data_IF_145331946282
#
_entry.id   IF_145331946282
#
_cell.length_a   1.000
_cell.length_b   1.000
_cell.length_c   1.000
_cell.angle_alpha   90.00
_cell.angle_beta   90.00
_cell.angle_gamma   90.00
#
_symmetry.space_group_name_H-M   'P 1'
#
loop_
_entity.id
_entity.type
_entity.pdbx_description
1 polymer ?
#
# COMPACT_ATOMS: atom_id res chain seq x y z
N UNK A 1 -12.58 8.02 -9.37
CA UNK A 1 -11.29 7.99 -8.89
C UNK A 1 -10.02 6.70 -9.39
N UNK A 2 -10.75 6.25 -8.29
CA UNK A 2 -10.37 4.46 -8.55
C UNK A 2 -10.54 4.41 -10.08
N UNK A 3 -11.24 4.33 -10.82
CA UNK A 3 -11.57 3.55 -12.11
C UNK A 3 -10.40 4.28 -12.89
N UNK A 4 -10.29 5.37 -12.97
CA UNK A 4 -9.27 6.56 -13.24
C UNK A 4 -8.14 6.00 -13.55
N UNK A 5 -7.39 5.73 -12.68
CA UNK A 5 -6.24 5.23 -11.57
C UNK A 5 -5.81 2.98 -12.55
N UNK A 6 -6.93 2.40 -11.77
CA UNK A 6 -6.95 1.08 -12.80
C UNK A 6 -6.85 1.36 -14.04
N UNK A 7 -7.67 1.65 -14.77
CA UNK A 7 -7.59 1.91 -16.02
C UNK A 7 -6.27 2.41 -16.54
N UNK A 8 -5.59 3.53 -16.22
CA UNK A 8 -4.55 4.01 -16.17
C UNK A 8 -3.48 2.58 -16.35
N UNK A 9 -3.53 1.73 -15.10
CA UNK A 9 -2.38 1.07 -15.04
C UNK A 9 -2.43 -0.95 -15.39
N UNK A 10 -3.84 -1.08 -16.29
CA UNK A 10 -3.99 -1.74 -16.89
C UNK A 10 -2.72 -2.16 -18.01
N UNK A 11 -1.86 -2.22 -18.27
CA UNK A 11 -0.67 -2.54 -19.06
C UNK A 11 0.53 -2.31 -18.93
N UNK A 12 1.01 -1.46 -17.50
CA UNK A 12 2.05 -1.48 -17.14
C UNK A 12 2.16 -1.46 -16.38
N UNK A 13 2.51 -3.41 -15.82
CA UNK A 13 3.42 -4.12 -15.68
C UNK A 13 3.29 -3.97 -13.67
N UNK A 14 2.13 -3.26 -13.23
CA UNK A 14 1.33 -3.25 -12.15
C UNK A 14 0.18 -4.17 -12.15
N UNK A 15 -0.29 -5.15 -11.19
CA UNK A 15 -1.13 -6.04 -11.37
C UNK A 15 -2.66 -5.31 -10.80
N UNK A 16 -3.66 -4.89 -11.57
CA UNK A 16 -5.03 -4.57 -11.42
C UNK A 16 -5.56 -5.42 -11.98
N UNK A 17 -7.22 -5.27 -11.21
CA UNK A 17 -8.24 -5.97 -12.38
C UNK A 17 -8.56 -4.75 -13.22
N UNK A 18 -9.45 -5.49 -14.34
CA UNK A 18 -9.41 -5.03 -15.55
C UNK A 18 -10.66 -4.01 -15.26
N UNK A 19 -10.90 -2.41 -15.21
CA UNK A 19 -12.23 -1.90 -15.41
C UNK A 19 -13.03 -2.09 -16.94
N UNK A 20 -14.23 -2.24 -16.25
CA UNK A 20 -15.30 -2.60 -17.29
C UNK A 20 -15.82 -1.24 -17.86
N UNK A 21 -16.42 -0.46 -16.44
CA UNK A 21 -17.29 0.20 -17.19
C UNK A 21 -17.36 1.04 -15.60
N UNK A 22 -17.98 2.71 -15.88
CA UNK A 22 -17.82 2.93 -15.11
C UNK A 22 -19.41 3.71 -15.44
N UNK A 23 -20.20 3.96 -14.22
CA UNK A 23 -21.80 4.26 -14.12
C UNK A 23 -21.77 5.67 -13.23
N UNK A 24 -22.09 6.54 -13.45
CA UNK A 24 -22.45 7.92 -12.91
C UNK A 24 -23.59 8.07 -12.96
N UNK A 25 -24.49 7.28 -13.09
CA UNK A 25 -26.05 7.42 -13.06
C UNK A 25 -26.79 7.02 -11.55
N UNK A 26 -26.36 7.90 -10.70
CA UNK A 26 -27.07 7.82 -9.46
C UNK A 26 -28.57 7.27 -9.20
N UNK A 27 -29.20 6.77 -10.29
CA UNK A 27 -30.48 6.56 -10.15
C UNK A 27 -30.55 5.04 -10.04
N UNK A 28 -29.50 4.49 -10.25
CA UNK A 28 -29.01 3.05 -10.73
C UNK A 28 -29.30 2.13 -9.11
N UNK A 29 -27.89 3.13 -8.68
CA UNK A 29 -28.23 2.56 -6.64
C UNK A 29 -27.76 3.47 -5.83
N UNK A 30 -28.26 4.13 -6.30
CA UNK A 30 -27.99 5.77 -4.73
C UNK A 30 -26.87 6.26 -5.31
N UNK A 31 -25.87 5.46 -6.03
CA UNK A 31 -24.32 6.32 -6.22
C UNK A 31 -23.62 6.19 -7.17
N UNK A 32 -23.07 6.95 -7.66
CA UNK A 32 -21.70 6.14 -8.93
C UNK A 32 -21.24 5.06 -8.34
N UNK A 33 -20.85 4.43 -9.57
CA UNK A 33 -19.97 2.81 -9.20
C UNK A 33 -19.61 2.62 -10.52
N UNK A 34 -18.63 1.35 -10.49
CA UNK A 34 -17.76 0.78 -11.28
C UNK A 34 -18.01 -0.01 -11.18
N UNK A 35 -17.80 -1.15 -12.53
CA UNK A 35 -17.87 -2.62 -12.90
C UNK A 35 -16.05 -2.59 -13.18
N UNK A 36 -15.36 -3.75 -12.37
CA UNK A 36 -14.38 -4.10 -12.58
C UNK A 36 -14.29 -6.15 -12.59
N UNK A 37 -13.27 -6.49 -13.63
CA UNK A 37 -12.82 -7.73 -13.33
C UNK A 37 -12.95 -8.36 -12.00
N UNK A 38 -13.54 -10.01 -12.32
CA UNK A 38 -13.11 -10.67 -10.86
C UNK A 38 -11.68 -11.39 -10.72
N UNK A 39 -10.80 -11.22 -9.96
CA UNK A 39 -9.87 -12.06 -9.87
C UNK A 39 -9.71 -12.65 -8.78
N UNK A 40 -9.69 -14.32 -9.65
CA UNK A 40 -9.67 -15.63 -8.44
C UNK A 40 -8.46 -15.74 -7.90
N UNK A 41 -8.89 -15.69 -6.76
CA UNK A 41 -7.44 -15.55 -5.57
C UNK A 41 -8.18 -15.94 -4.13
N UNK A 42 -7.14 -14.81 -3.23
CA UNK A 42 -7.73 -14.54 -1.54
C UNK A 42 -7.03 -13.48 -1.21
N UNK A 43 -7.44 -12.99 -0.30
CA UNK A 43 -6.86 -11.97 0.84
C UNK A 43 -6.54 -12.47 1.83
N UNK A 44 -4.97 -12.08 2.28
CA UNK A 44 -4.83 -12.25 3.65
C UNK A 44 -4.59 -11.26 4.81
N UNK A 45 -5.16 -11.10 5.68
CA UNK A 45 -4.53 -9.61 6.61
C UNK A 45 -3.69 -10.18 7.47
N UNK A 46 -3.22 -11.23 7.80
CA UNK A 46 -2.33 -11.90 8.70
C UNK A 46 -1.12 -11.83 7.86
N UNK A 47 0.19 -11.18 8.06
CA UNK A 47 1.32 -10.83 7.65
C UNK A 47 2.44 -12.28 7.43
N UNK A 48 2.22 -13.28 8.75
CA UNK A 48 2.66 -14.22 8.65
C UNK A 48 2.21 -15.19 7.64
N UNK A 49 1.17 -15.22 6.67
CA UNK A 49 0.65 -15.99 5.38
C UNK A 49 0.58 -17.72 6.39
N UNK A 50 -0.41 -17.67 7.34
CA UNK A 50 -0.60 -19.12 7.77
C UNK A 50 -1.07 -19.96 7.36
N UNK A 51 -0.45 -21.22 6.85
CA UNK A 51 -1.21 -22.07 6.02
C UNK A 51 -0.14 -22.38 4.95
N UNK A 52 0.68 -21.55 4.39
CA UNK A 52 1.44 -21.63 3.52
C UNK A 52 3.32 -22.12 3.60
N UNK A 53 4.23 -22.81 3.22
CA UNK A 53 5.28 -23.12 3.21
C UNK A 53 5.95 -21.70 3.07
N UNK A 54 7.42 -21.81 3.66
CA UNK A 54 8.09 -20.74 3.91
C UNK A 54 8.59 -20.39 2.30
N UNK A 55 8.79 -21.40 1.17
CA UNK A 55 9.23 -20.56 0.34
C UNK A 55 7.60 -20.14 -0.66
N UNK A 56 6.51 -20.53 -0.77
CA UNK A 56 5.48 -19.81 -0.78
C UNK A 56 5.85 -18.30 -0.43
N UNK A 57 5.52 -18.12 1.31
CA UNK A 57 5.93 -16.67 2.25
C UNK A 57 6.85 -16.35 1.41
N UNK A 58 8.56 -16.43 1.24
CA UNK A 58 9.15 -15.56 0.59
C UNK A 58 9.22 -15.58 -0.93
N UNK A 59 7.89 -15.97 -1.46
CA UNK A 59 7.89 -15.51 -2.96
C UNK A 59 6.67 -14.15 -3.00
N UNK A 60 5.85 -14.44 -2.01
CA UNK A 60 4.47 -13.47 -1.83
C UNK A 60 5.24 -12.03 -1.10
N UNK A 61 6.17 -12.36 -0.17
CA UNK A 61 6.92 -11.12 -0.01
C UNK A 61 7.53 -10.46 -0.94
N UNK A 62 8.39 -11.55 -2.00
CA UNK A 62 9.37 -10.70 -3.22
C UNK A 62 8.69 -10.41 -4.13
N UNK A 63 7.25 -10.99 -4.33
CA UNK A 63 6.13 -9.93 -5.54
C UNK A 63 5.67 -8.96 -5.27
N UNK A 64 5.25 -9.22 -3.80
CA UNK A 64 4.80 -7.43 -2.97
C UNK A 64 5.87 -5.95 -3.33
N UNK A 65 7.20 -6.42 -3.10
CA UNK A 65 8.15 -5.91 -2.80
C UNK A 65 8.36 -5.25 -4.68
N UNK A 66 8.52 -6.41 -5.33
CA UNK A 66 8.36 -6.00 -6.90
C UNK A 66 7.14 -5.32 -7.40
N UNK A 67 5.62 -5.68 -6.70
CA UNK A 67 4.86 -4.81 -7.24
C UNK A 67 4.44 -3.60 -7.33
N UNK A 68 5.10 -3.25 -5.93
CA UNK A 68 5.11 -1.62 -5.29
C UNK A 68 6.54 -0.61 -5.97
N UNK A 69 7.91 -1.94 -6.27
CA UNK A 69 8.78 -1.14 -7.21
C UNK A 69 8.22 -0.64 -8.70
N UNK A 70 7.40 -1.96 -9.12
CA UNK A 70 6.98 -1.18 -10.42
C UNK A 70 6.06 -0.10 -10.27
N UNK A 71 4.66 -0.47 -9.37
CA UNK A 71 4.02 1.55 -9.00
C UNK A 71 4.94 2.42 -9.62
N UNK A 72 6.25 2.23 -8.27
CA UNK A 72 6.84 3.67 -8.41
C UNK A 72 7.45 3.94 -9.41
N UNK A 73 7.81 3.09 -10.11
CA UNK A 73 8.78 3.23 -11.33
C UNK A 73 7.80 3.48 -12.52
N UNK A 74 6.33 3.58 -12.17
CA UNK A 74 5.57 4.52 -12.88
C UNK A 74 5.30 5.68 -13.81
N UNK A 75 5.74 5.99 -15.27
CA UNK A 75 6.08 7.37 -15.86
C UNK A 75 4.72 8.12 -15.85
N UNK A 76 4.09 8.22 -14.33
CA UNK A 76 2.70 8.98 -14.40
C UNK A 76 2.65 10.32 -15.30
N UNK A 77 3.30 10.81 -16.16
CA UNK A 77 3.26 11.62 -16.81
C UNK A 77 2.92 11.53 -18.26
N UNK A 78 3.61 10.30 -18.68
CA UNK A 78 3.42 9.71 -19.96
C UNK A 78 1.55 9.01 -20.04
N UNK A 79 1.31 8.80 -18.85
CA UNK A 79 -0.33 8.06 -18.54
C UNK A 79 -1.20 9.47 -18.34
N UNK A 80 -1.07 10.88 -18.13
CA UNK A 80 -1.88 11.82 -18.25
C UNK A 80 -2.28 11.70 -17.01
N UNK A 81 -1.80 11.34 -15.68
CA UNK A 81 -1.61 11.33 -14.65
C UNK A 81 -1.07 12.74 -13.98
N UNK A 82 -0.68 13.89 -14.34
CA UNK A 82 -0.23 14.97 -14.23
C UNK A 82 -0.91 16.02 -13.10
N UNK A 83 -2.32 15.49 -13.17
CA UNK A 83 -3.25 16.21 -12.24
C UNK A 83 -4.34 15.31 -11.07
N UNK A 84 -3.26 13.97 -11.15
CA UNK A 84 -3.94 13.07 -10.10
C UNK A 84 -4.19 13.33 -8.86
N UNK A 85 -2.89 13.58 -8.15
CA UNK A 85 -2.46 14.88 -6.82
C UNK A 85 -1.67 16.00 -6.89
N UNK A 86 -1.89 16.75 -5.96
CA UNK A 86 -0.89 17.60 -5.41
C UNK A 86 0.66 17.02 -5.11
N UNK A 87 1.63 16.86 -5.65
CA UNK A 87 2.73 16.03 -5.04
C UNK A 87 3.95 17.18 -4.55
N UNK A 88 4.01 18.24 -4.70
CA UNK A 88 4.68 19.28 -3.87
C UNK A 88 4.25 18.93 -2.33
N UNK A 89 5.34 19.46 -1.51
CA UNK A 89 5.11 19.38 -0.02
C UNK A 89 4.61 17.90 0.44
N UNK A 90 4.54 16.86 -0.08
CA UNK A 90 3.61 15.66 0.19
C UNK A 90 3.70 15.50 1.16
N UNK A 91 4.95 14.88 1.98
CA UNK A 91 5.08 14.33 2.97
C UNK A 91 4.97 15.69 4.19
N UNK A 92 5.17 16.49 4.22
CA UNK A 92 4.61 17.64 5.36
C UNK A 92 3.05 18.12 5.47
N UNK A 93 2.48 17.49 3.68
CA UNK A 93 0.88 17.66 4.11
C UNK A 93 0.57 16.63 4.93
N UNK A 94 0.90 15.51 4.64
CA UNK A 94 0.46 14.43 5.21
C UNK A 94 0.39 14.33 6.72
N UNK A 95 1.84 14.70 7.09
CA UNK A 95 1.87 14.58 8.26
C UNK A 95 0.92 15.54 8.98
N UNK A 96 0.93 17.09 8.24
CA UNK A 96 -0.23 17.89 9.17
C UNK A 96 -1.17 17.30 8.91
N UNK A 97 -2.26 16.67 7.89
CA UNK A 97 -3.45 15.97 7.95
C UNK A 97 -3.82 15.17 9.06
N UNK A 98 -2.66 14.12 9.09
CA UNK A 98 -2.66 12.70 10.43
C UNK A 98 -2.66 13.70 11.54
N UNK A 99 -2.06 14.57 12.20
CA UNK A 99 -1.63 15.20 12.75
C UNK A 99 -3.18 15.62 13.42
N UNK A 100 -3.91 16.25 12.34
CA UNK A 100 -5.42 17.39 13.19
C UNK A 100 -6.21 16.18 12.98
N UNK A 101 -6.02 14.55 12.18
CA UNK A 101 -6.93 13.84 12.03
C UNK A 101 -6.86 13.32 13.85
N UNK A 102 -5.89 13.18 14.05
CA UNK A 102 -5.38 12.53 15.63
C UNK A 102 -5.66 12.97 17.05
N UNK A 103 -5.43 14.74 16.62
CA UNK A 103 -6.24 15.79 17.56
C UNK A 103 -7.69 15.52 17.53
N UNK A 104 -8.44 15.55 16.06
CA UNK A 104 -9.87 15.47 16.40
C UNK A 104 -10.38 14.40 17.02
N UNK A 105 -9.74 12.96 16.69
CA UNK A 105 -9.95 11.85 17.39
C UNK A 105 -9.90 10.93 18.63
N UNK A 106 -8.50 11.83 19.35
CA UNK A 106 -8.02 11.40 20.58
C UNK A 106 -9.27 11.11 21.56
N UNK A 107 -8.88 9.94 22.69
CA UNK A 107 -9.87 9.84 23.40
C UNK A 107 -9.20 9.97 24.49
N UNK A 108 -8.11 10.09 24.43
CA UNK A 108 -6.82 10.38 25.99
C UNK A 108 -5.47 10.90 25.29
N UNK A 109 -4.70 11.12 25.81
CA UNK A 109 -3.67 11.49 25.82
C UNK A 109 -2.43 10.36 25.61
N UNK A 110 -1.44 10.46 24.37
CA UNK A 110 -0.61 9.26 24.34
C UNK A 110 0.77 9.86 24.11
N UNK A 111 2.08 10.18 25.33
CA UNK A 111 2.72 10.93 25.28
C UNK A 111 3.79 10.65 23.65
N UNK A 112 3.74 9.60 23.34
CA UNK A 112 4.48 9.12 22.18
C UNK A 112 4.28 9.93 20.61
N UNK A 113 2.50 9.95 21.00
CA UNK A 113 1.96 10.24 19.56
C UNK A 113 2.48 11.70 19.45
N UNK A 114 2.27 12.79 20.60
CA UNK A 114 2.78 14.21 20.67
C UNK A 114 4.13 14.41 20.43
N UNK A 115 4.85 13.65 21.23
CA UNK A 115 6.36 13.56 20.59
C UNK A 115 6.51 13.48 19.21
N UNK A 116 5.89 12.32 18.90
CA UNK A 116 5.98 12.27 16.92
C UNK A 116 5.51 13.27 16.57
N UNK A 117 4.19 13.85 16.55
CA UNK A 117 3.68 15.14 15.21
C UNK A 117 4.69 15.75 15.84
N UNK A 118 5.22 16.28 16.86
CA UNK A 118 6.37 17.53 17.44
C UNK A 118 7.50 17.33 16.74
N UNK A 119 7.84 15.85 16.66
CA UNK A 119 9.52 15.64 15.76
C UNK A 119 9.06 15.46 14.24
N UNK A 120 8.42 14.62 13.99
CA UNK A 120 7.81 14.79 12.13
C UNK A 120 8.25 15.79 11.43
N UNK A 121 8.13 17.31 11.49
CA UNK A 121 7.68 18.19 10.89
C UNK A 121 9.32 19.14 10.43
N UNK A 122 10.17 18.78 11.51
CA UNK A 122 11.38 18.89 11.72
C UNK A 122 12.50 17.60 10.74
N UNK A 123 11.79 16.53 10.90
CA UNK A 123 12.40 15.83 10.35
C UNK A 123 12.16 14.54 8.63
N UNK A 124 11.61 15.70 7.69
CA UNK A 124 11.08 15.60 6.75
C UNK A 124 12.30 15.52 5.98
N UNK A 125 12.41 13.88 5.04
CA UNK A 125 13.67 13.66 4.26
C UNK A 125 14.03 15.39 3.12
N UNK A 126 14.60 15.59 2.83
CA UNK A 126 15.24 16.46 2.00
C UNK A 126 14.61 16.36 0.28
N UNK A 127 14.66 14.96 0.02
CA UNK A 127 14.26 14.27 -1.14
C UNK A 127 12.81 15.01 -1.51
N UNK A 128 12.75 15.33 -3.09
CA UNK A 128 11.38 15.37 -3.46
C UNK A 128 10.86 14.52 -4.30
N UNK A 129 11.22 13.04 -4.26
CA UNK A 129 10.90 12.36 -5.41
C UNK A 129 9.41 12.43 -5.63
N UNK A 130 9.07 12.02 -6.83
CA UNK A 130 7.46 12.15 -7.11
C UNK A 130 6.83 10.53 -7.93
N UNK A 131 6.27 9.78 -7.40
CA UNK A 131 5.79 8.57 -8.00
C UNK A 131 4.06 8.81 -7.33
N UNK A 132 3.88 7.86 -8.45
CA UNK A 132 2.05 7.25 -7.91
C UNK A 132 2.51 6.37 -6.79
N UNK A 133 1.69 6.80 -5.93
CA UNK A 133 1.38 5.86 -4.60
C UNK A 133 0.22 5.40 -4.56
N UNK A 134 0.00 4.42 -3.68
CA UNK A 134 -1.38 3.53 -3.72
C UNK A 134 -1.68 4.61 -2.40
N UNK A 135 -1.04 4.79 -1.40
CA UNK A 135 -1.95 5.41 -0.10
C UNK A 135 -2.14 4.37 1.05
N UNK A 136 -2.25 3.05 0.67
CA UNK A 136 -2.75 1.75 1.76
C UNK A 136 -2.06 0.55 1.34
N UNK A 137 -1.00 0.61 0.87
CA UNK A 137 -0.02 -1.08 0.28
C UNK A 137 0.26 -1.85 1.37
N UNK A 138 -0.86 -2.53 1.36
CA UNK A 138 -0.72 -3.56 2.72
C UNK A 138 -1.21 -5.19 1.75
N UNK A 139 -1.19 -6.04 2.63
CA UNK A 139 -1.74 -7.86 2.05
C UNK A 139 -2.63 -7.82 2.46
N UNK A 140 -3.71 -6.83 3.17
CA UNK A 140 -5.15 -6.70 3.20
C UNK A 140 -5.74 -6.56 1.88
N UNK A 141 -5.04 -5.40 1.38
CA UNK A 141 -5.22 -4.74 -0.19
C UNK A 141 -4.90 -5.60 -1.40
N UNK A 142 -4.11 -6.25 -1.26
CA UNK A 142 -3.78 -7.47 -2.34
C UNK A 142 -4.48 -9.01 -2.81
N UNK A 143 -4.56 -9.06 -3.57
CA UNK A 143 -5.15 -10.52 -4.04
C UNK A 143 -4.04 -11.77 -4.04
N UNK A 144 -3.87 -12.60 -3.43
CA UNK A 144 -2.98 -13.66 -3.38
C UNK A 144 -3.14 -14.41 -4.76
N UNK A 145 -2.89 -15.23 -5.97
CA UNK A 145 -2.93 -15.70 -7.04
C UNK A 145 -3.56 -17.21 -6.15
N UNK A 146 -4.30 -17.94 -6.89
CA UNK A 146 -5.50 -19.29 -6.46
C UNK A 146 -4.12 -20.53 -6.80
N UNK A 147 -2.91 -19.98 -7.61
CA UNK A 147 -2.09 -21.05 -7.97
C UNK A 147 -1.23 -20.87 -7.84
N UNK A 148 -0.34 -19.39 -7.84
CA UNK A 148 0.83 -19.27 -8.01
C UNK A 148 1.28 -18.60 -6.33
N UNK A 149 2.19 -18.36 -5.87
CA UNK A 149 2.49 -17.88 -4.79
C UNK A 149 3.19 -16.22 -5.10
N UNK A 150 2.10 -15.34 -5.56
CA UNK A 150 2.32 -14.00 -5.88
C UNK A 150 1.18 -13.17 -5.75
N UNK A 151 0.99 -11.89 -6.22
CA UNK A 151 0.51 -11.13 -6.21
C UNK A 151 -0.48 -10.78 -7.85
N UNK A 152 -2.05 -11.40 -7.70
CA UNK A 152 -2.56 -11.43 -8.87
C UNK A 152 -3.34 -9.73 -8.91
N UNK A 153 -3.63 -8.97 -7.77
CA UNK A 153 -3.98 -7.74 -7.99
C UNK A 153 -3.90 -7.44 -6.79
N UNK A 154 -3.99 -5.46 -7.04
CA UNK A 154 -3.82 -4.62 -6.18
C UNK A 154 -5.23 -4.06 -6.23
N UNK A 155 -5.50 -4.06 -5.19
CA UNK A 155 -7.46 -3.54 -4.61
C UNK A 155 -7.15 -2.23 -3.89
N UNK A 156 -8.25 -1.17 -3.72
CA UNK A 156 -8.47 -0.30 -2.71
C UNK A 156 -7.42 1.28 -2.94
N UNK A 157 -7.61 1.24 -4.24
CA UNK A 157 -7.56 2.78 -4.74
C UNK A 157 -7.76 4.19 -4.75
N UNK A 158 -8.51 4.31 -3.47
CA UNK A 158 -9.56 5.59 -3.04
C UNK A 158 -7.84 6.08 -2.27
N UNK A 159 -7.22 5.94 -1.67
CA UNK A 159 -6.04 6.95 -1.09
C UNK A 159 -5.00 6.91 -2.29
N UNK A 160 -5.15 6.69 -3.26
CA UNK A 160 -3.90 6.51 -4.74
C UNK A 160 -3.77 8.03 -4.98
N UNK A 161 -2.47 8.75 -5.05
CA UNK A 161 -2.13 9.85 -5.58
C UNK A 161 -0.88 10.32 -5.69
N UNK A 162 -0.36 11.02 -6.61
CA UNK A 162 1.27 11.55 -6.75
C UNK A 162 1.70 12.09 -5.14
N UNK A 163 2.67 11.33 -4.60
CA UNK A 163 3.23 11.57 -3.35
C UNK A 163 4.64 11.11 -3.59
N UNK A 164 5.09 10.96 -2.33
CA UNK A 164 6.65 10.30 -2.00
C UNK A 164 6.56 8.72 -2.38
N UNK A 165 7.33 7.72 -2.56
CA UNK A 165 7.58 6.50 -2.97
C UNK A 165 7.35 6.00 -1.55
N UNK A 166 8.26 6.10 -1.06
CA UNK A 166 9.13 6.14 0.38
C UNK A 166 7.60 6.21 1.34
N UNK A 167 6.60 6.78 1.29
CA UNK A 167 5.74 6.36 2.20
C UNK A 167 4.69 5.46 2.15
N UNK A 168 4.78 4.15 0.74
CA UNK A 168 3.89 3.33 0.89
C UNK A 168 4.78 2.39 1.25
N UNK A 169 6.46 2.53 1.32
CA UNK A 169 7.33 1.12 1.26
C UNK A 169 7.46 1.27 2.86
N UNK A 170 7.21 2.50 3.42
CA UNK A 170 7.20 2.02 5.30
C UNK A 170 5.69 1.79 5.31
N UNK A 171 4.71 1.94 5.09
CA UNK A 171 3.83 1.70 5.61
C UNK A 171 3.89 0.05 5.44
N UNK A 172 3.98 -0.31 4.08
CA UNK A 172 4.15 -1.86 3.89
C UNK A 172 5.03 -2.82 4.61
N UNK A 173 6.31 -2.00 5.57
CA UNK A 173 6.96 -2.39 6.05
C UNK A 173 6.47 -2.38 7.66
N UNK A 174 5.37 -1.81 7.81
CA UNK A 174 4.85 -1.43 9.74
C UNK A 174 4.45 -3.15 10.30
N UNK A 175 4.22 -4.02 9.57
CA UNK A 175 4.35 -5.46 10.32
C UNK A 175 5.38 -5.43 10.76
N UNK A 176 6.86 -5.42 10.26
CA UNK A 176 7.77 -5.57 10.85
C UNK A 176 8.33 -4.58 12.79
N UNK A 177 7.29 -4.08 12.68
CA UNK A 177 7.63 -3.11 14.14
C UNK A 177 6.30 -3.78 14.68
N UNK A 178 5.47 -4.60 14.31
CA UNK A 178 4.43 -4.34 15.38
C UNK A 178 4.02 -6.12 15.51
N UNK A 179 3.33 -6.18 17.00
CA UNK A 179 3.52 -7.86 17.54
C UNK A 179 2.81 -8.08 16.77
N UNK A 180 3.14 -10.17 16.85
CA UNK A 180 2.17 -10.83 16.82
C UNK A 180 1.08 -11.09 17.81
N UNK A 181 -0.07 -11.02 17.12
CA UNK A 181 -1.37 -11.91 17.71
C UNK A 181 -2.43 -10.54 18.06
N UNK A 182 -1.82 -9.48 17.76
CA UNK A 182 -3.22 -8.66 17.49
C UNK A 182 -3.98 -8.52 16.22
N UNK A 183 -4.65 -9.16 16.77
CA UNK A 183 -5.79 -9.01 15.43
C UNK A 183 -6.47 -7.97 14.77
N UNK A 184 -6.68 -6.77 15.15
CA UNK A 184 -6.75 -5.53 14.86
C UNK A 184 -6.00 -5.29 14.02
N UNK A 185 -4.28 -5.51 14.41
CA UNK A 185 -3.08 -4.84 13.86
C UNK A 185 -2.32 -5.84 13.78
N UNK A 186 -1.92 -7.42 12.94
CA UNK A 186 -1.02 -7.87 12.81
C UNK A 186 0.35 -8.03 12.95
N UNK A 187 1.28 -8.29 13.06
CA UNK A 187 2.40 -7.72 13.24
C UNK A 187 3.54 -8.92 13.22
N UNK A 188 4.92 -8.55 12.42
CA UNK A 188 5.72 -9.70 12.96
C UNK A 188 6.74 -9.45 13.98
N UNK A 189 6.80 -8.92 14.81
CA UNK A 189 7.93 -9.02 16.18
C UNK A 189 7.22 -10.00 16.72
N UNK A 190 8.30 -10.97 17.44
CA UNK A 190 7.99 -12.25 18.08
C UNK A 190 8.28 -13.53 16.71
N UNK A 191 7.96 -13.49 15.47
CA UNK A 191 7.67 -14.31 14.83
C UNK A 191 8.94 -14.87 14.93
N UNK A 192 9.42 -16.25 14.04
CA UNK A 192 10.57 -16.76 13.73
C UNK A 192 10.15 -16.67 12.25
N UNK A 193 10.73 -15.29 11.82
CA UNK A 193 10.65 -15.13 10.14
C UNK A 193 11.61 -16.05 9.23
N UNK A 194 12.95 -16.64 10.00
CA UNK A 194 13.50 -17.60 8.98
C UNK A 194 12.74 -18.93 8.88
N UNK A 195 12.55 -19.58 10.17
CA UNK A 195 11.92 -20.23 9.99
C UNK A 195 10.75 -20.16 9.25
N UNK A 196 9.73 -19.53 9.08
CA UNK A 196 8.74 -19.01 8.12
C UNK A 196 9.24 -18.80 6.83
N UNK A 197 10.13 -18.81 6.63
CA UNK A 197 10.64 -18.32 5.05
C UNK A 197 10.31 -16.72 4.96
N UNK A 198 9.69 -16.04 5.98
CA UNK A 198 9.28 -14.43 5.45
C UNK A 198 11.25 -13.47 5.61
N UNK A 199 11.11 -12.82 4.50
CA UNK A 199 12.13 -12.16 4.55
C UNK A 199 12.33 -11.48 5.96
N UNK A 200 13.51 -10.67 6.08
CA UNK A 200 13.76 -9.81 7.30
C UNK A 200 13.79 -8.03 6.40
N UNK A 201 13.36 -7.16 7.31
CA UNK A 201 12.64 -6.00 6.63
C UNK A 201 13.90 -5.61 5.81
N UNK A 202 15.31 -5.64 6.29
CA UNK A 202 16.32 -5.27 5.48
C UNK A 202 16.50 -5.74 3.73
N UNK A 203 15.99 -7.30 4.04
CA UNK A 203 16.03 -8.07 2.47
C UNK A 203 14.60 -7.74 1.64
N UNK A 204 13.86 -7.29 2.70
CA UNK A 204 12.61 -6.77 1.68
C UNK A 204 12.76 -5.27 1.05
N UNK A 205 13.14 -4.75 1.88
CA UNK A 205 14.04 -3.25 1.08
C UNK A 205 14.87 -3.45 0.36
N UNK A 206 15.46 -4.46 0.53
CA UNK A 206 16.49 -4.46 -0.97
C UNK A 206 15.90 -5.00 -1.68
N UNK A 207 15.10 -6.29 -1.73
CA UNK A 207 14.71 -6.91 -3.25
C UNK A 207 13.59 -5.35 -3.81
N UNK A 208 12.60 -4.68 -3.04
CA UNK A 208 11.76 -3.35 -3.60
C UNK A 208 13.27 -2.39 -4.49
N UNK A 209 14.22 -1.99 -3.52
CA UNK A 209 15.14 -1.12 -4.56
C UNK A 209 16.25 -1.71 -5.43
N UNK A 210 16.01 -3.21 -5.57
CA UNK A 210 16.69 -3.99 -6.72
C UNK A 210 15.18 -3.95 -8.03
N UNK A 211 14.26 -4.18 -7.81
CA UNK A 211 13.03 -4.23 -8.60
C UNK A 211 13.24 -3.12 -10.05
#
# INVERSE_FOLDING_TARGET
REFRIISALASHGVPVPKALQLCEDETIIGTPFYVMEHIAGGVCQNPTLPGMTAAERAAIYASMAKVLAALHGIDWQALGLGDYGKHEDYVARQIALWSRQYEASKTGEIAEMDQLMAWLPHNIPADAETSLVHGDFRLGNVILDAHEPRIAAVLDWELSTLGHPLTDLAYNCLPYHLATGDDSLPGLVGADLATLGIPDEAKHVATYCRA
#
